data_IF_940988546024
#
_entry.id   IF_940988546024
#
_cell.length_a   1.000
_cell.length_b   1.000
_cell.length_c   1.000
_cell.angle_alpha   90.00
_cell.angle_beta   90.00
_cell.angle_gamma   90.00
#
_symmetry.space_group_name_H-M   'P 1'
#
loop_
_entity.id
_entity.type
_entity.pdbx_description
1 polymer ?
#
# COMPACT_ATOMS: atom_id res chain seq x y z
N UNK A 1 13.49 15.56 -3.16
CA UNK A 1 13.20 16.87 -4.01
C UNK A 1 12.17 16.28 -4.79
N UNK A 2 12.09 15.21 -6.06
CA UNK A 2 10.94 14.68 -6.86
C UNK A 2 9.70 14.46 -6.11
N UNK A 3 9.08 14.28 -5.01
CA UNK A 3 8.12 13.81 -4.27
C UNK A 3 6.95 14.75 -3.95
N UNK A 4 8.07 15.99 -3.00
CA UNK A 4 7.61 17.55 -2.93
C UNK A 4 6.83 18.60 -4.03
N UNK A 5 7.59 18.15 -5.06
CA UNK A 5 7.44 18.00 -6.52
C UNK A 5 6.34 17.86 -7.02
N UNK A 6 6.02 16.19 -7.05
CA UNK A 6 4.80 15.99 -7.42
C UNK A 6 3.87 16.26 -7.03
N UNK A 7 3.72 16.31 -5.49
CA UNK A 7 2.39 16.56 -4.78
C UNK A 7 2.12 17.90 -4.97
N UNK A 8 3.07 19.32 -5.24
CA UNK A 8 3.01 20.51 -5.68
C UNK A 8 2.13 20.65 -6.99
N UNK A 9 2.28 19.46 -8.31
CA UNK A 9 1.80 19.50 -9.44
C UNK A 9 0.11 18.88 -9.52
N UNK A 10 -0.28 18.03 -8.35
CA UNK A 10 -1.35 17.97 -8.14
C UNK A 10 -2.32 18.92 -8.04
N UNK A 11 -2.23 19.88 -7.20
CA UNK A 11 -3.31 21.56 -7.51
C UNK A 11 -3.09 21.90 -8.78
N UNK A 12 -2.40 21.64 -9.73
CA UNK A 12 -2.56 22.21 -10.67
C UNK A 12 -3.19 21.04 -11.95
N UNK A 13 -3.53 19.96 -11.34
CA UNK A 13 -4.35 18.97 -12.33
C UNK A 13 -5.74 18.96 -12.23
N UNK A 14 -6.79 18.90 -13.59
CA UNK A 14 -7.90 18.89 -13.16
C UNK A 14 -8.48 17.76 -12.58
N UNK A 15 -9.76 17.70 -11.78
CA UNK A 15 -9.77 16.46 -10.66
C UNK A 15 -9.71 15.09 -10.93
N UNK A 16 -10.29 15.04 -12.00
CA UNK A 16 -9.86 13.24 -12.13
C UNK A 16 -8.43 13.14 -12.34
N UNK A 17 -7.43 13.71 -13.11
CA UNK A 17 -6.12 13.59 -13.34
C UNK A 17 -5.67 13.51 -12.09
N UNK A 18 -6.01 14.52 -11.04
CA UNK A 18 -5.74 14.61 -9.73
C UNK A 18 -5.86 13.77 -8.87
N UNK A 19 -6.57 12.88 -8.86
CA UNK A 19 -7.35 12.07 -8.00
C UNK A 19 -6.20 10.46 -8.36
N UNK A 20 -6.43 10.35 -9.90
CA UNK A 20 -5.92 8.79 -10.66
C UNK A 20 -4.31 9.03 -9.88
N UNK A 21 -3.42 10.53 -10.08
CA UNK A 21 -2.11 10.25 -9.98
C UNK A 21 -1.14 10.49 -8.54
N UNK A 22 -2.87 10.82 -7.85
CA UNK A 22 -2.95 10.84 -6.42
C UNK A 22 -2.75 9.20 -6.18
N UNK A 23 -3.95 9.19 -6.40
CA UNK A 23 -3.74 7.03 -6.34
C UNK A 23 -3.00 6.41 -7.06
N UNK A 24 -2.51 6.56 -8.13
CA UNK A 24 -1.18 5.70 -8.89
C UNK A 24 -0.36 5.86 -7.48
N UNK A 25 -0.16 6.99 -7.45
CA UNK A 25 1.62 7.31 -6.25
C UNK A 25 1.36 6.69 -5.15
N UNK A 26 0.62 6.91 -4.29
CA UNK A 26 0.11 6.16 -3.29
C UNK A 26 0.14 4.44 -2.97
N UNK A 27 -0.34 4.17 -4.53
CA UNK A 27 -0.26 2.69 -4.38
C UNK A 27 0.32 2.03 -5.62
N UNK A 28 1.82 2.83 -5.91
CA UNK A 28 2.98 2.29 -6.81
C UNK A 28 3.38 1.30 -6.52
N UNK A 29 3.20 1.18 -5.24
CA UNK A 29 4.13 -0.79 -4.77
C UNK A 29 3.12 -1.82 -4.73
N UNK A 30 1.92 -1.45 -5.08
CA UNK A 30 0.81 -2.57 -4.89
C UNK A 30 0.59 -2.63 -6.58
N UNK A 31 0.36 -1.32 -7.44
CA UNK A 31 0.52 -1.32 -8.94
C UNK A 31 1.44 -2.51 -9.40
N UNK A 32 2.99 -2.37 -8.86
CA UNK A 32 4.14 -3.01 -9.71
C UNK A 32 4.29 -4.18 -8.90
N UNK A 33 2.99 -4.70 -8.35
CA UNK A 33 2.93 -6.20 -7.48
C UNK A 33 4.13 -6.57 -6.37
N UNK A 34 5.75 -5.43 -6.00
CA UNK A 34 6.23 -5.75 -4.80
C UNK A 34 5.58 -5.69 -3.41
N UNK A 35 4.49 -4.95 -3.28
CA UNK A 35 3.44 -4.75 -2.08
C UNK A 35 2.32 -5.55 -2.29
N UNK A 36 2.02 -6.25 -1.21
CA UNK A 36 0.71 -6.55 -1.14
C UNK A 36 -0.91 -5.71 -1.09
N UNK A 37 -0.24 -4.80 -0.24
CA UNK A 37 -1.02 -3.85 -0.10
C UNK A 37 -0.97 -2.19 0.29
N UNK A 38 -1.81 -1.20 0.68
CA UNK A 38 -1.32 -0.11 1.43
C UNK A 38 -2.33 0.65 1.95
N UNK A 39 -2.17 1.29 2.72
CA UNK A 39 -3.09 2.47 3.89
C UNK A 39 -2.99 3.72 2.48
N UNK A 40 -4.46 4.09 2.22
CA UNK A 40 -3.67 5.68 2.10
C UNK A 40 -4.95 6.42 2.76
N UNK A 41 -4.66 7.43 3.15
CA UNK A 41 -5.76 8.70 3.41
C UNK A 41 -6.27 9.65 2.94
N UNK A 42 -7.78 9.81 2.75
CA UNK A 42 -8.01 10.97 1.59
C UNK A 42 -8.74 11.66 2.56
N UNK A 43 -7.91 12.85 2.67
CA UNK A 43 -8.39 14.10 3.34
C UNK A 43 -10.00 14.22 3.07
N UNK A 44 -10.64 15.16 4.35
CA UNK A 44 -12.07 15.49 3.67
C UNK A 44 -11.93 16.90 4.40
N UNK A 45 -10.84 17.57 3.11
CA UNK A 45 -10.62 19.08 3.67
C UNK A 45 -11.03 19.91 1.88
N UNK A 46 -10.59 21.33 1.97
CA UNK A 46 -10.92 22.28 0.93
C UNK A 46 -10.49 22.07 -0.41
N UNK A 47 -9.62 20.62 -0.15
CA UNK A 47 -9.27 20.59 -1.79
C UNK A 47 -10.22 19.43 -2.53
N UNK A 48 -11.52 18.73 -2.25
CA UNK A 48 -11.99 18.03 -2.20
C UNK A 48 -11.67 16.87 -2.43
N UNK A 49 -10.17 16.38 -2.11
CA UNK A 49 -9.79 14.78 -2.28
C UNK A 49 -10.87 13.88 -1.84
N UNK A 50 -12.15 14.02 -1.15
CA UNK A 50 -12.93 13.19 -1.24
C UNK A 50 -13.90 12.97 -2.24
N UNK A 51 -14.66 14.03 -2.63
CA UNK A 51 -15.14 14.04 -3.62
C UNK A 51 -14.90 13.48 -4.96
N UNK A 52 -13.21 13.73 -5.04
CA UNK A 52 -12.86 13.20 -6.20
C UNK A 52 -12.40 11.88 -6.15
N UNK A 53 -12.00 11.32 -5.41
CA UNK A 53 -12.26 10.04 -4.53
C UNK A 53 -13.51 9.41 -4.99
N UNK A 54 -14.66 9.54 -4.62
CA UNK A 54 -16.03 9.18 -4.89
C UNK A 54 -16.52 9.09 -6.30
N UNK A 55 -16.09 10.47 -6.99
CA UNK A 55 -16.29 10.24 -8.43
C UNK A 55 -15.69 9.70 -9.48
N UNK A 56 -14.00 9.57 -9.17
CA UNK A 56 -13.45 8.92 -10.15
C UNK A 56 -12.90 7.92 -9.79
N UNK A 57 -11.79 8.02 -8.89
CA UNK A 57 -10.65 7.43 -7.89
C UNK A 57 -10.95 5.31 -8.00
N UNK A 58 -12.47 5.07 -7.05
CA UNK A 58 -13.06 4.06 -6.92
C UNK A 58 -13.41 2.78 -8.70
N UNK A 59 -13.56 4.10 -9.53
CA UNK A 59 -13.95 3.44 -10.99
C UNK A 59 -12.32 3.02 -11.36
N UNK A 60 -11.21 4.04 -11.32
CA UNK A 60 -10.25 4.26 -11.55
C UNK A 60 -9.33 3.04 -11.32
N UNK A 61 -9.53 2.62 -10.04
CA UNK A 61 -9.22 1.64 -9.14
C UNK A 61 -9.31 0.00 -9.81
N UNK A 62 -10.68 0.16 -9.96
CA UNK A 62 -11.09 -0.97 -11.24
C UNK A 62 -10.94 -1.55 -12.20
N UNK A 63 -10.22 0.12 -13.06
CA UNK A 63 -10.06 -0.48 -14.27
C UNK A 63 -8.31 -0.34 -14.24
N UNK A 64 -7.42 -0.34 -13.34
CA UNK A 64 -6.45 -0.80 -13.30
C UNK A 64 -6.20 -1.79 -12.04
N UNK A 65 -7.11 -2.82 -11.97
CA UNK A 65 -7.27 -3.82 -11.38
C UNK A 65 -7.00 -4.21 -9.95
N UNK A 66 -7.08 -3.13 -9.54
CA UNK A 66 -6.39 -2.70 -7.92
C UNK A 66 -7.88 -2.94 -6.99
N UNK A 67 -7.86 -3.37 -6.05
CA UNK A 67 -9.00 -3.42 -4.49
C UNK A 67 -8.84 -2.50 -3.68
N UNK A 68 -9.71 -2.19 -2.99
CA UNK A 68 -9.89 -1.15 -1.54
C UNK A 68 -10.89 -1.91 -0.63
N UNK A 69 -10.16 -2.08 0.76
CA UNK A 69 -11.59 -1.95 1.56
C UNK A 69 -11.59 -0.09 2.50
N UNK A 70 -12.54 0.22 3.43
CA UNK A 70 -12.65 1.46 3.82
C UNK A 70 -12.16 0.40 5.60
N UNK A 71 -11.29 1.47 5.55
CA UNK A 71 -10.49 0.67 7.16
C UNK A 71 -11.13 1.49 8.54
N UNK A 72 -11.45 3.09 7.96
CA UNK A 72 -11.75 3.74 9.55
C UNK A 72 -12.37 5.36 8.39
N UNK A 73 -13.54 5.41 8.85
CA UNK A 73 -13.88 6.71 8.16
C UNK A 73 -13.99 8.09 9.32
N UNK A 74 -13.67 9.14 9.12
CA UNK A 74 -13.85 10.25 10.31
C UNK A 74 -14.53 11.61 9.46
N UNK A 75 -15.13 12.52 10.29
CA UNK A 75 -15.54 13.94 9.68
C UNK A 75 -14.26 14.58 8.81
N UNK A 76 -13.19 14.51 9.30
CA UNK A 76 -11.69 14.89 8.70
C UNK A 76 -11.40 14.11 7.30
N UNK A 77 -11.16 12.33 7.51
CA UNK A 77 -10.93 11.77 6.82
C UNK A 77 -11.26 10.28 6.11
N UNK A 78 -11.01 9.64 5.31
CA UNK A 78 -11.10 7.94 5.29
C UNK A 78 -9.70 7.16 4.98
N UNK A 79 -9.42 6.51 5.62
CA UNK A 79 -8.27 5.82 5.48
C UNK A 79 -9.21 4.68 5.12
N UNK A 80 -8.36 4.04 3.78
CA UNK A 80 -8.40 3.22 2.89
C UNK A 80 -7.29 1.81 2.48
N UNK A 81 -7.71 0.70 2.96
CA UNK A 81 -6.51 -0.35 2.70
C UNK A 81 -6.65 -0.63 0.87
N UNK A 82 -5.85 -0.13 0.10
CA UNK A 82 -5.75 -0.96 -1.57
C UNK A 82 -4.95 -2.07 -1.60
N UNK A 83 -4.78 -2.83 -2.47
CA UNK A 83 -4.10 -4.21 -2.56
C UNK A 83 -4.38 -4.66 -3.56
N UNK A 84 -3.73 -5.27 -4.06
CA UNK A 84 -3.82 -6.44 -5.36
C UNK A 84 -4.11 -7.60 -4.16
N UNK A 85 -5.83 -8.16 -4.81
CA UNK A 85 -6.38 -9.11 -4.31
C UNK A 85 -5.22 -10.82 -4.38
N UNK A 86 -4.89 -11.29 -5.03
CA UNK A 86 -4.09 -12.48 -4.76
C UNK A 86 -2.63 -12.19 -4.39
N UNK A 87 -1.97 -11.06 -4.48
CA UNK A 87 -0.92 -10.81 -3.91
C UNK A 87 -1.28 -10.61 -2.17
N UNK A 88 -2.31 -10.04 -1.76
CA UNK A 88 -2.26 -10.30 -0.32
C UNK A 88 -3.26 -11.28 0.00
N UNK A 89 -3.67 -12.40 -0.40
CA UNK A 89 -4.26 -13.50 -0.64
C UNK A 89 -3.55 -13.81 0.09
N UNK A 90 -2.28 -14.60 -0.80
CA UNK A 90 -0.94 -15.49 -0.96
C UNK A 90 -0.08 -15.15 0.74
N UNK A 91 0.11 -13.92 0.50
CA UNK A 91 1.02 -13.15 1.83
C UNK A 91 0.49 -13.59 3.29
N UNK A 92 -1.02 -12.82 3.49
CA UNK A 92 -1.76 -13.02 4.71
C UNK A 92 -2.24 -14.21 5.19
N UNK A 93 -2.44 -15.24 4.17
CA UNK A 93 -2.92 -16.78 4.60
C UNK A 93 -1.72 -17.77 4.31
N UNK A 94 -0.20 -17.16 4.22
CA UNK A 94 0.83 -17.79 3.96
C UNK A 94 0.77 -18.54 6.11
N UNK A 95 1.50 -19.92 6.19
CA UNK A 95 0.93 -20.60 6.80
C UNK A 95 1.41 -19.59 8.07
N UNK A 96 2.98 -19.20 8.51
CA UNK A 96 3.37 -18.40 9.70
C UNK A 96 2.95 -16.99 9.66
N UNK A 97 1.80 -16.36 8.75
CA UNK A 97 1.41 -15.36 9.06
C UNK A 97 -0.15 -15.52 9.51
N UNK A 98 -0.90 -16.61 8.73
CA UNK A 98 -1.84 -16.82 9.42
C UNK A 98 -2.28 -17.66 10.76
N UNK A 99 -0.80 -18.29 11.44
CA UNK A 99 -0.45 -18.79 12.37
C UNK A 99 -0.61 -17.84 13.82
N UNK A 100 0.19 -16.48 13.18
CA UNK A 100 0.06 -15.33 13.71
C UNK A 100 -1.00 -14.41 14.59
N UNK A 101 -2.11 -14.61 12.99
CA UNK A 101 -3.12 -13.90 13.32
C UNK A 101 -4.21 -14.18 13.84
N UNK A 102 -4.19 -15.72 13.64
CA UNK A 102 -5.08 -16.63 14.20
C UNK A 102 -4.92 -16.59 16.23
N UNK A 103 -3.47 -16.00 16.53
CA UNK A 103 -3.72 -15.48 17.96
C UNK A 103 -4.27 -14.30 18.51
N UNK A 104 -4.35 -13.61 17.65
CA UNK A 104 -5.05 -12.31 17.69
C UNK A 104 -6.70 -12.72 17.46
N UNK A 105 -6.89 -13.96 17.24
CA UNK A 105 -8.77 -13.79 17.38
C UNK A 105 -9.07 -13.56 15.59
N UNK A 106 -8.17 -14.38 14.09
CA UNK A 106 -8.32 -14.06 13.05
C UNK A 106 -9.03 -15.05 12.92
N UNK A 107 -9.86 -15.88 12.12
CA UNK A 107 -10.26 -17.41 11.48
C UNK A 107 -9.14 -18.08 10.42
N UNK A 108 -9.14 -19.15 11.66
CA UNK A 108 -8.25 -20.16 10.88
C UNK A 108 -8.81 -20.85 9.40
N UNK A 109 -10.05 -20.65 9.01
CA UNK A 109 -10.57 -21.28 7.97
C UNK A 109 -10.99 -20.31 6.96
N UNK A 110 -11.15 -19.08 7.34
CA UNK A 110 -11.59 -18.06 6.51
C UNK A 110 -10.69 -17.78 5.56
N UNK A 111 -10.95 -17.04 4.24
CA UNK A 111 -10.77 -16.38 3.25
C UNK A 111 -10.18 -14.91 3.40
N UNK A 112 -9.44 -14.66 2.33
CA UNK A 112 -9.01 -12.70 2.52
C UNK A 112 -10.13 -11.85 3.03
N UNK A 113 -11.52 -12.36 2.81
CA UNK A 113 -12.43 -11.10 2.88
C UNK A 113 -12.69 -11.22 4.46
N UNK A 114 -12.84 -12.62 4.75
CA UNK A 114 -12.93 -12.97 6.35
C UNK A 114 -11.89 -11.75 7.08
N UNK A 115 -10.53 -12.11 6.74
CA UNK A 115 -9.18 -11.37 7.23
C UNK A 115 -9.35 -10.16 7.22
N UNK A 116 -9.53 -9.33 6.35
CA UNK A 116 -10.04 -7.90 5.79
C UNK A 116 -11.46 -7.49 6.46
N UNK A 117 -12.43 -7.95 6.79
CA UNK A 117 -13.64 -7.43 7.57
C UNK A 117 -12.95 -7.82 9.32
N UNK A 118 -11.86 -8.61 9.56
CA UNK A 118 -11.65 -9.03 10.88
C UNK A 118 -10.50 -7.53 11.34
N UNK A 119 -9.67 -7.21 10.36
CA UNK A 119 -9.00 -5.96 10.54
C UNK A 119 -9.55 -4.91 10.42
N UNK A 120 -10.70 -4.39 10.12
CA UNK A 120 -11.46 -3.38 10.00
C UNK A 120 -12.05 -3.37 10.86
N UNK A 121 -12.74 -4.25 11.47
CA UNK A 121 -13.47 -4.26 13.14
C UNK A 121 -11.74 -3.63 14.06
N UNK A 122 -11.09 -4.81 14.17
CA UNK A 122 -9.92 -4.68 15.08
C UNK A 122 -9.52 -3.05 14.57
N UNK A 123 -9.82 -2.80 13.07
CA UNK A 123 -8.87 -1.03 13.13
C UNK A 123 -9.87 0.34 13.71
N UNK A 124 -11.19 -0.27 14.02
CA UNK A 124 -12.19 0.32 14.41
C UNK A 124 -11.70 0.50 16.25
N UNK A 125 -11.23 -0.85 16.67
CA UNK A 125 -11.19 -0.83 17.63
C UNK A 125 -9.78 -0.10 18.52
N UNK A 126 -8.73 -0.61 17.81
CA UNK A 126 -7.71 0.53 18.24
C UNK A 126 -6.73 1.16 17.65
N UNK A 127 -7.70 1.97 16.81
CA UNK A 127 -6.57 2.98 16.00
C UNK A 127 -5.39 2.74 15.46
N UNK A 128 -5.61 1.70 14.42
CA UNK A 128 -4.06 0.95 13.74
C UNK A 128 -3.70 0.13 14.51
N UNK A 129 -4.41 -1.36 14.08
CA UNK A 129 -3.74 -2.00 15.00
C UNK A 129 -2.26 -2.62 14.58
N UNK A 130 -1.70 -3.34 15.60
CA UNK A 130 0.02 -3.19 15.07
C UNK A 130 -0.01 -4.83 14.07
N UNK A 131 -0.56 -5.78 14.07
CA UNK A 131 -0.82 -6.39 12.76
C UNK A 131 -1.36 -5.98 11.80
N UNK A 132 -1.69 -5.00 11.38
CA UNK A 132 -1.99 -4.05 9.96
C UNK A 132 -0.53 -4.09 9.19
N UNK A 133 0.70 -4.27 10.67
CA UNK A 133 1.96 -4.86 9.44
C UNK A 133 2.24 -6.12 8.05
N UNK A 134 1.21 -7.30 8.99
CA UNK A 134 1.06 -8.12 8.00
C UNK A 134 0.58 -7.99 6.87
N UNK A 135 -0.80 -7.35 6.95
CA UNK A 135 -1.53 -7.08 5.47
C UNK A 135 -0.80 -5.90 4.75
N UNK A 136 0.14 -5.19 5.25
CA UNK A 136 1.37 -4.55 4.23
C UNK A 136 1.94 -5.32 3.96
N UNK A 137 2.64 -6.54 3.88
CA UNK A 137 3.67 -7.09 3.81
C UNK A 137 4.86 -7.09 4.56
N UNK A 138 4.88 -6.46 5.56
CA UNK A 138 6.19 -6.74 6.27
C UNK A 138 6.63 -7.71 7.11
N UNK A 139 7.94 -7.86 6.77
CA UNK A 139 8.06 -9.21 7.40
C UNK A 139 7.50 -9.85 8.97
N UNK A 140 7.24 -11.03 9.13
CA UNK A 140 6.42 -11.49 10.42
C UNK A 140 6.90 -11.13 11.49
N UNK A 141 8.65 -11.30 11.80
CA UNK A 141 9.13 -10.82 13.12
C UNK A 141 9.46 -9.72 12.77
N UNK A 142 9.54 -8.87 12.15
CA UNK A 142 9.74 -7.45 12.40
C UNK A 142 8.22 -7.04 13.00
N UNK A 143 7.10 -7.54 12.57
CA UNK A 143 5.76 -7.25 13.51
C UNK A 143 5.54 -7.74 14.72
N UNK A 144 6.12 -8.83 15.17
CA UNK A 144 6.32 -9.44 16.07
C UNK A 144 6.99 -8.63 16.99
N UNK A 145 8.30 -8.22 16.97
CA UNK A 145 9.23 -7.31 17.72
C UNK A 145 8.69 -6.07 17.98
N UNK A 146 7.60 -5.34 16.59
CA UNK A 146 6.84 -3.64 16.90
C UNK A 146 5.98 -3.81 18.33
N UNK A 147 5.19 -5.10 18.06
CA UNK A 147 4.22 -5.47 19.15
C UNK A 147 4.44 -5.82 20.31
N UNK A 148 5.72 -6.55 20.30
CA UNK A 148 5.73 -6.53 22.07
C UNK A 148 7.31 -6.39 22.72
N UNK A 149 8.30 -5.62 22.13
CA UNK A 149 9.70 -5.28 21.96
C UNK A 149 9.88 -4.20 22.23
N UNK A 150 9.84 -3.32 23.68
CA UNK A 150 10.11 -2.01 23.50
C UNK A 150 11.50 -1.63 23.70
N UNK A 151 12.32 -2.67 23.68
CA UNK A 151 13.76 -2.87 24.36
C UNK A 151 14.90 -3.37 23.03
N UNK A 152 14.34 -4.35 22.13
CA UNK A 152 15.32 -4.72 21.00
C UNK A 152 15.34 -3.78 19.85
N UNK A 153 16.73 -3.48 19.69
CA UNK A 153 17.42 -2.53 18.71
C UNK A 153 16.91 -2.71 17.39
N UNK A 154 16.62 -1.36 17.49
CA UNK A 154 15.91 -0.95 15.68
C UNK A 154 17.10 -0.75 14.86
N UNK A 155 17.68 -1.75 13.41
CA UNK A 155 18.88 -2.01 12.76
C UNK A 155 18.24 -0.63 11.84
N UNK A 156 17.47 -0.67 11.58
CA UNK A 156 17.11 0.65 10.43
C UNK A 156 15.49 0.91 10.31
N UNK A 157 15.51 2.46 9.82
CA UNK A 157 14.31 2.38 9.68
C UNK A 157 14.24 3.37 7.95
N UNK A 158 12.91 2.82 7.46
CA UNK A 158 13.12 2.71 6.31
C UNK A 158 10.92 3.00 5.71
N UNK A 159 10.86 2.10 4.86
CA UNK A 159 9.36 1.53 4.57
C UNK A 159 8.84 0.63 5.81
N UNK A 160 9.49 0.85 6.69
CA UNK A 160 9.00 0.23 8.37
C UNK A 160 10.40 -0.03 8.86
N UNK A 161 9.88 -0.62 10.10
CA UNK A 161 11.08 -0.66 11.35
C UNK A 161 11.51 -1.58 11.28
N UNK A 162 12.98 -1.74 11.28
CA UNK A 162 13.46 -2.81 10.92
C UNK A 162 14.00 -3.45 12.02
N UNK A 163 13.47 -4.66 12.97
CA UNK A 163 14.54 -5.58 13.67
C UNK A 163 15.38 -6.79 13.54
N UNK A 164 14.98 -7.80 12.31
CA UNK A 164 15.78 -8.77 12.40
C UNK A 164 16.47 -8.54 10.99
N UNK A 165 16.77 -8.65 9.80
CA UNK A 165 16.88 -8.20 8.47
C UNK A 165 17.59 -7.36 8.33
N UNK A 166 18.34 -6.75 8.18
CA UNK A 166 19.12 -5.63 7.29
C UNK A 166 19.35 -5.58 6.18
N UNK A 167 19.58 -6.85 5.63
CA UNK A 167 19.85 -6.87 4.54
C UNK A 167 19.00 -7.21 3.52
N UNK A 168 17.97 -7.84 3.63
CA UNK A 168 16.87 -8.18 3.00
C UNK A 168 15.89 -7.10 3.11
N UNK A 169 16.05 -6.30 3.96
CA UNK A 169 15.16 -5.01 4.32
C UNK A 169 15.49 -4.06 3.27
N UNK A 170 17.18 -3.64 3.44
CA UNK A 170 17.72 -2.90 2.33
C UNK A 170 17.37 -3.37 0.78
N UNK A 171 17.42 -4.33 0.54
CA UNK A 171 17.29 -4.71 -0.70
C UNK A 171 15.55 -4.47 -1.13
N UNK A 172 14.73 -4.89 -0.34
CA UNK A 172 13.19 -4.22 -0.58
C UNK A 172 13.22 -2.61 -0.53
N UNK A 173 14.01 -2.22 0.25
CA UNK A 173 13.49 -0.54 -0.19
C UNK A 173 14.19 0.00 -1.28
N UNK A 174 15.25 -0.19 -1.69
CA UNK A 174 16.07 0.20 -2.70
C UNK A 174 14.95 -0.38 -4.11
N UNK A 175 14.21 -1.81 -3.85
CA UNK A 175 13.17 -2.27 -4.93
C UNK A 175 12.26 -1.29 -4.92
N UNK A 176 11.64 -0.70 -3.57
CA UNK A 176 10.48 0.15 -3.50
C UNK A 176 10.90 1.38 -4.02
N UNK A 177 11.78 1.87 -3.96
CA UNK A 177 12.77 3.64 -4.52
C UNK A 177 12.70 3.38 -5.92
N UNK A 178 13.06 2.27 -6.86
CA UNK A 178 12.96 2.00 -7.67
C UNK A 178 11.30 2.62 -8.22
N UNK A 179 10.34 1.89 -7.72
CA UNK A 179 8.95 2.00 -8.25
C UNK A 179 8.76 3.73 -7.85
N UNK A 180 8.53 3.76 -7.28
CA UNK A 180 8.75 4.94 -6.66
C UNK A 180 9.41 6.36 -7.41
N UNK A 181 10.49 5.81 -7.67
CA UNK A 181 11.24 7.07 -8.76
C UNK A 181 10.64 6.72 -10.35
N UNK A 182 10.47 6.08 -11.08
CA UNK A 182 9.87 5.63 -12.21
C UNK A 182 8.52 5.75 -11.97
N UNK A 183 7.18 5.54 -11.13
CA UNK A 183 6.10 6.49 -10.68
C UNK A 183 6.57 7.91 -11.24
N UNK A 184 7.26 9.03 -10.61
CA UNK A 184 7.16 10.17 -10.18
C UNK A 184 7.80 10.63 -11.61
N UNK A 185 8.73 9.97 -12.11
CA UNK A 185 9.08 10.62 -13.55
C UNK A 185 8.44 10.76 -14.77
N UNK A 186 7.44 9.38 -15.04
CA UNK A 186 6.35 9.29 -15.45
C UNK A 186 5.12 10.08 -15.45
N UNK A 187 4.54 10.77 -14.19
CA UNK A 187 3.66 11.62 -14.35
C UNK A 187 4.23 12.70 -14.23
N UNK A 188 5.48 13.76 -13.58
CA UNK A 188 6.62 14.51 -13.96
C UNK A 188 6.37 15.51 -15.75
N UNK A 189 6.53 13.91 -16.57
CA UNK A 189 6.67 13.58 -17.93
C UNK A 189 5.04 14.25 -18.54
N UNK A 190 4.43 14.22 -17.70
CA UNK A 190 3.36 14.43 -18.48
C UNK A 190 1.98 12.99 -19.43
N UNK A 191 2.63 11.80 -19.02
CA UNK A 191 1.90 10.73 -19.35
C UNK A 191 0.94 10.80 -18.76
N UNK A 192 -0.40 10.06 -19.41
CA UNK A 192 -1.81 9.79 -18.63
C UNK A 192 -1.80 8.91 -17.61
N UNK A 193 -2.79 9.10 -16.99
CA UNK A 193 -2.81 8.01 -15.65
C UNK A 193 -2.63 6.43 -15.83
N UNK A 194 -3.25 6.12 -17.13
CA UNK A 194 -3.32 4.64 -17.66
C UNK A 194 -1.83 4.18 -17.77
N UNK A 195 -1.17 5.13 -18.98
CA UNK A 195 -0.04 4.62 -19.18
C UNK A 195 0.76 4.65 -17.48
N UNK A 196 1.02 5.50 -16.75
CA UNK A 196 1.67 5.36 -15.67
C UNK A 196 1.56 3.87 -15.21
N UNK A 197 0.41 3.89 -14.83
CA UNK A 197 -0.33 2.38 -14.16
C UNK A 197 0.20 1.46 -15.39
N UNK A 198 0.21 1.19 -16.17
CA UNK A 198 0.56 0.13 -17.13
C UNK A 198 2.23 0.30 -17.16
N UNK A 199 2.82 1.28 -16.91
CA UNK A 199 3.97 1.03 -16.72
C UNK A 199 4.81 0.56 -15.79
N UNK A 200 4.29 0.97 -14.56
CA UNK A 200 4.45 0.84 -13.26
C UNK A 200 3.93 -1.13 -12.93
N UNK A 201 3.28 -1.51 -13.61
CA UNK A 201 2.70 -3.02 -13.85
C UNK A 201 3.62 -4.10 -14.45
N UNK A 202 3.92 -3.15 -15.69
CA UNK A 202 5.28 -3.67 -16.18
C UNK A 202 6.93 -3.80 -15.59
N UNK A 203 7.03 -2.85 -14.77
CA UNK A 203 8.65 -2.28 -14.47
C UNK A 203 9.31 -3.79 -14.53
N UNK A 204 8.80 -4.63 -13.96
CA UNK A 204 9.83 -5.72 -13.41
C UNK A 204 9.44 -6.68 -14.20
N UNK A 205 8.76 -6.95 -15.39
CA UNK A 205 8.71 -8.18 -15.65
C UNK A 205 9.29 -7.95 -17.43
N UNK A 206 9.57 -6.62 -17.73
CA UNK A 206 10.87 -6.45 -18.66
C UNK A 206 12.03 -6.54 -18.53
N UNK A 207 12.62 -7.05 -17.12
CA UNK A 207 14.15 -7.22 -16.55
C UNK A 207 13.77 -9.20 -16.86
N UNK A 208 12.82 -9.60 -16.69
CA UNK A 208 12.40 -11.01 -16.89
C UNK A 208 12.87 -11.82 -17.96
N UNK A 209 12.66 -10.92 -19.01
CA UNK A 209 12.46 -11.29 -20.53
C UNK A 209 13.73 -11.25 -20.99
N UNK A 210 14.73 -10.22 -19.99
CA UNK A 210 16.57 -10.16 -20.98
C UNK A 210 17.47 -11.17 -20.35
N UNK A 211 16.71 -12.39 -18.91
CA UNK A 211 17.80 -13.12 -18.56
C UNK A 211 17.37 -14.18 -19.08
N UNK A 212 16.48 -14.82 -20.33
CA UNK A 212 16.49 -15.64 -20.88
C UNK A 212 16.97 -16.61 -22.37
#
# INVERSE_FOLDING_TARGET
MKQVEFYKSLSKMEDRECIEKFLIYNASLVISGVKPSATITIKKDNDNLYDKWIKYGISFLKKIDIQYINLRECDNALIILIYNEKKLENYVLKKENKEFLLQLGYCNEGDINDHLLKLKERYKQFNCPHELGVFLGFPLNDVKDFMNCKEKKCLTCGYWLVYNDLHEAKKTFHKYDKVKEHTVSYILNGDSSYKVAYSIKNLFNELESINI
#
